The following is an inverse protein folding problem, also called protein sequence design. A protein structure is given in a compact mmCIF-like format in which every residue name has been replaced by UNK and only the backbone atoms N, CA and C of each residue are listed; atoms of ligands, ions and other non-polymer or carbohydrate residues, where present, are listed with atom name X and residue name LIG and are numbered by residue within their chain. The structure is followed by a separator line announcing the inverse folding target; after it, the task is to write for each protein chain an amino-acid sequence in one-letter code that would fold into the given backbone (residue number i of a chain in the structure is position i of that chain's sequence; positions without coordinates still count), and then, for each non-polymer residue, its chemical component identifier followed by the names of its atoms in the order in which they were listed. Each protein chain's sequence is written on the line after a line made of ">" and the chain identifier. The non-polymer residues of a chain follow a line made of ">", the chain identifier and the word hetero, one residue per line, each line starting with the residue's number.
data_IF_238941380028
#
_entry.id   IF_238941380028
#
_cell.length_a   1.000
_cell.length_b   1.000
_cell.length_c   1.000
_cell.angle_alpha   90.00
_cell.angle_beta   90.00
_cell.angle_gamma   90.00
#
_symmetry.space_group_name_H-M   'P 1'
#
loop_
_entity.id
_entity.type
_entity.pdbx_description
1 polymer ?
#
# COMPACT_ATOMS: atom_id res chain seq x y z
N UNK A 1 70.25 54.13 7.76
CA UNK A 1 69.53 54.88 8.43
C UNK A 1 68.33 54.93 8.04
N UNK A 2 66.94 54.81 8.71
CA UNK A 2 65.77 54.95 8.61
C UNK A 2 64.83 54.73 7.60
N UNK A 3 64.44 53.40 7.61
CA UNK A 3 63.45 53.26 6.93
C UNK A 3 61.76 54.49 7.10
N UNK A 4 61.30 54.55 6.39
CA UNK A 4 60.32 55.40 6.40
C UNK A 4 58.79 54.46 6.59
N UNK A 5 58.02 54.14 7.15
CA UNK A 5 56.61 53.14 7.11
C UNK A 5 56.05 54.23 6.83
N UNK A 6 54.94 54.18 5.70
CA UNK A 6 53.94 54.69 5.84
C UNK A 6 52.92 53.77 6.16
N UNK A 7 51.70 54.31 7.12
CA UNK A 7 50.24 53.72 7.52
C UNK A 7 49.56 53.84 6.36
N UNK A 8 49.34 52.88 6.32
CA UNK A 8 48.24 52.42 5.26
C UNK A 8 46.93 52.25 6.03
N UNK A 9 46.23 53.56 6.12
CA UNK A 9 44.67 53.66 6.39
C UNK A 9 44.04 52.39 5.94
N UNK A 10 43.40 51.38 6.20
CA UNK A 10 42.22 50.39 5.90
C UNK A 10 41.04 51.55 6.49
N UNK A 11 40.18 52.26 5.41
CA UNK A 11 38.83 52.21 5.96
C UNK A 11 37.89 51.25 5.55
N UNK A 12 37.83 50.26 6.72
CA UNK A 12 36.67 49.33 6.97
C UNK A 12 35.42 50.27 6.70
N UNK A 13 34.80 50.32 5.90
CA UNK A 13 33.50 50.20 5.72
C UNK A 13 32.57 49.50 6.49
N UNK A 14 32.40 49.65 7.59
CA UNK A 14 31.10 49.18 8.39
C UNK A 14 30.05 48.75 7.80
N UNK A 15 29.65 47.78 6.71
CA UNK A 15 28.17 47.55 5.94
C UNK A 15 27.46 47.31 6.97
N UNK A 16 26.56 47.55 8.00
CA UNK A 16 25.84 47.26 9.00
C UNK A 16 24.68 46.25 7.91
N UNK A 17 24.38 45.36 7.86
CA UNK A 17 23.66 44.74 7.71
C UNK A 17 22.50 44.52 8.30
N UNK A 18 21.56 45.41 8.10
CA UNK A 18 19.82 45.83 8.76
C UNK A 18 19.37 44.27 8.22
N UNK A 19 19.12 43.61 9.50
CA UNK A 19 18.69 42.61 9.06
C UNK A 19 17.09 42.77 8.56
N UNK A 20 16.92 41.95 7.75
CA UNK A 20 15.55 42.45 6.86
C UNK A 20 14.46 41.85 7.98
N UNK A 21 13.63 42.63 7.93
CA UNK A 21 12.47 42.02 8.28
C UNK A 21 11.66 40.62 7.96
N UNK A 22 12.24 39.40 8.59
CA UNK A 22 11.77 38.63 8.03
C UNK A 22 10.51 38.38 8.36
N UNK A 23 9.45 38.48 7.89
CA UNK A 23 8.11 38.11 8.04
C UNK A 23 7.49 36.89 7.08
N UNK A 24 6.07 36.07 7.60
CA UNK A 24 5.78 35.01 6.60
C UNK A 24 5.57 35.96 4.94
N UNK A 25 5.59 37.09 5.45
CA UNK A 25 4.86 38.00 3.51
C UNK A 25 5.81 37.59 3.06
N UNK A 26 7.19 38.53 3.55
CA UNK A 26 8.18 38.45 2.63
C UNK A 26 8.71 37.02 3.04
N UNK A 27 9.10 36.09 3.18
CA UNK A 27 9.47 34.79 2.68
C UNK A 27 8.19 34.42 1.82
N UNK A 28 7.24 34.58 1.38
CA UNK A 28 6.34 34.06 0.37
C UNK A 28 6.73 34.88 -0.56
N UNK A 29 6.89 36.41 -0.77
CA UNK A 29 6.62 37.47 -1.66
C UNK A 29 8.52 36.78 -2.68
N UNK A 30 9.40 36.40 -1.72
CA UNK A 30 10.73 35.98 -1.82
C UNK A 30 10.66 34.91 -2.61
N UNK A 31 10.14 34.17 -2.48
CA UNK A 31 9.15 32.75 -2.79
C UNK A 31 8.82 32.60 -4.48
N UNK A 32 7.86 33.77 -4.11
CA UNK A 32 6.81 33.52 -5.69
C UNK A 32 8.14 34.35 -6.36
N UNK A 33 8.65 35.17 -6.52
CA UNK A 33 9.97 35.82 -7.24
C UNK A 33 10.66 34.95 -8.40
N UNK A 34 10.83 33.21 -7.49
CA UNK A 34 11.47 32.65 -7.67
C UNK A 34 11.48 31.07 -8.22
N UNK A 35 10.30 30.48 -7.65
CA UNK A 35 9.41 29.44 -7.96
C UNK A 35 8.64 29.49 -8.37
N UNK A 36 8.55 28.86 -10.06
CA UNK A 36 7.16 28.64 -10.48
C UNK A 36 6.23 27.91 -10.33
N UNK A 37 4.79 29.02 -10.08
CA UNK A 37 3.94 28.42 -9.60
C UNK A 37 3.39 27.48 -10.88
N UNK A 38 2.72 26.20 -10.62
CA UNK A 38 1.57 25.28 -11.17
C UNK A 38 0.50 25.28 -10.29
N UNK A 39 -0.41 25.30 -11.55
CA UNK A 39 -1.96 24.77 -11.32
C UNK A 39 -2.57 23.79 -11.60
N UNK A 40 -3.79 23.06 -11.04
CA UNK A 40 -4.26 22.07 -11.08
C UNK A 40 -4.03 21.07 -12.68
N UNK A 41 -4.45 21.88 -13.57
CA UNK A 41 -3.95 21.73 -14.88
C UNK A 41 -2.54 21.25 -15.47
N UNK A 42 -1.44 22.16 -15.02
CA UNK A 42 -0.62 22.02 -15.29
C UNK A 42 0.14 20.66 -14.26
N UNK A 43 -0.32 20.45 -13.05
CA UNK A 43 0.05 19.14 -12.27
C UNK A 43 -0.44 18.23 -12.81
N UNK A 44 -1.77 18.01 -13.20
CA UNK A 44 -2.37 16.77 -13.86
C UNK A 44 -1.42 16.20 -15.01
N UNK A 45 -1.14 17.20 -15.88
CA UNK A 45 -0.09 16.92 -17.01
C UNK A 45 1.09 16.46 -17.21
N UNK A 46 1.58 17.14 -15.27
CA UNK A 46 3.02 16.34 -15.26
C UNK A 46 2.78 15.74 -15.04
N UNK A 47 1.71 14.85 -13.81
CA UNK A 47 1.49 13.74 -13.53
C UNK A 47 1.52 12.24 -14.73
N UNK A 48 0.97 12.93 -15.85
CA UNK A 48 0.43 11.70 -16.39
C UNK A 48 1.88 11.97 -18.01
N UNK A 49 2.84 13.21 -17.78
CA UNK A 49 3.56 12.99 -18.90
C UNK A 49 5.36 12.72 -18.54
N UNK A 50 5.71 13.03 -16.96
CA UNK A 50 6.63 12.69 -16.65
C UNK A 50 6.76 11.37 -15.41
N UNK A 51 7.13 10.30 -15.65
CA UNK A 51 7.32 10.00 -14.69
C UNK A 51 8.31 9.25 -13.54
N UNK A 52 8.97 10.54 -13.56
CA UNK A 52 9.73 10.65 -12.71
C UNK A 52 9.57 12.28 -11.89
N UNK A 53 8.45 12.31 -11.99
CA UNK A 53 8.08 13.81 -10.94
C UNK A 53 7.98 13.32 -9.83
N UNK A 54 7.89 13.93 -8.74
CA UNK A 54 7.67 13.95 -7.64
C UNK A 54 6.94 15.17 -6.99
N UNK A 55 5.90 14.45 -6.04
CA UNK A 55 4.88 15.26 -5.91
C UNK A 55 5.03 15.09 -4.14
N UNK A 56 5.60 16.63 -3.50
CA UNK A 56 5.82 16.97 -2.14
C UNK A 56 4.92 17.41 -1.27
N UNK A 57 4.01 16.41 -0.56
CA UNK A 57 3.07 16.92 0.83
C UNK A 57 3.89 17.84 1.74
N UNK A 58 4.40 19.16 2.04
CA UNK A 58 4.67 19.66 3.48
C UNK A 58 3.45 19.96 4.44
N UNK A 59 2.94 19.26 4.46
CA UNK A 59 1.88 19.34 6.01
C UNK A 59 1.79 18.14 6.88
N UNK A 60 1.50 18.40 7.89
CA UNK A 60 1.95 17.37 9.09
C UNK A 60 1.42 15.85 8.62
N UNK A 61 1.85 15.00 8.92
CA UNK A 61 0.44 13.83 9.20
C UNK A 61 -0.04 13.66 9.79
N UNK A 62 -0.98 14.51 10.97
CA UNK A 62 -2.00 14.75 11.40
C UNK A 62 -2.66 15.77 10.61
N UNK A 63 -2.62 16.54 10.02
CA UNK A 63 -3.44 17.48 9.30
C UNK A 63 -3.88 16.79 7.73
N UNK A 64 -2.68 15.42 7.33
CA UNK A 64 -3.32 14.91 6.25
C UNK A 64 -4.40 13.92 6.65
N UNK A 65 -4.31 13.08 7.70
CA UNK A 65 -5.27 12.59 8.42
C UNK A 65 -6.36 13.34 8.40
N UNK A 66 -6.13 14.29 9.06
CA UNK A 66 -7.79 14.97 9.37
C UNK A 66 -8.51 16.16 8.11
N UNK A 67 -7.47 15.61 7.31
CA UNK A 67 -8.28 16.68 5.46
C UNK A 67 -8.52 16.23 4.50
N UNK A 68 -8.22 14.92 4.86
CA UNK A 68 -8.84 13.72 4.01
C UNK A 68 -7.75 13.11 3.17
N UNK A 69 -6.19 13.14 3.18
CA UNK A 69 -5.59 12.45 2.47
C UNK A 69 -4.82 13.59 1.96
N UNK A 70 -3.67 13.18 0.63
CA UNK A 70 -2.87 13.59 0.01
C UNK A 70 -3.35 13.39 -1.41
N UNK A 71 -2.21 14.44 -2.62
CA UNK A 71 -2.82 14.07 -3.84
C UNK A 71 -2.11 12.82 -4.17
N UNK A 72 -2.73 12.38 -4.66
CA UNK A 72 -2.61 10.83 -5.39
C UNK A 72 -1.63 11.16 -6.49
N UNK A 73 -0.44 10.66 -6.92
CA UNK A 73 0.19 10.28 -7.81
C UNK A 73 1.19 9.09 -8.17
N UNK A 74 2.16 9.35 -9.32
CA UNK A 74 3.13 7.93 -9.45
C UNK A 74 3.92 8.25 -8.30
N UNK A 75 4.41 9.02 -7.41
CA UNK A 75 5.38 8.88 -7.10
C UNK A 75 4.81 10.64 -5.76
N UNK A 76 4.37 10.10 -5.11
CA UNK A 76 3.84 10.92 -3.43
C UNK A 76 4.60 10.84 -2.27
N UNK A 77 5.48 11.91 -1.84
CA UNK A 77 5.96 11.75 -0.54
C UNK A 77 5.41 13.14 0.54
N UNK A 78 5.38 12.40 1.66
CA UNK A 78 5.27 13.21 3.01
C UNK A 78 6.34 13.58 3.71
N UNK A 79 6.54 14.58 3.47
CA UNK A 79 8.01 15.12 3.79
C UNK A 79 7.33 16.89 4.71
N UNK A 80 7.32 16.72 5.80
CA UNK A 80 6.83 17.94 6.69
C UNK A 80 7.40 18.93 6.54
N UNK A 81 6.86 20.22 6.31
CA UNK A 81 8.01 21.17 5.89
C UNK A 81 9.36 21.55 6.99
N UNK A 82 8.97 20.53 8.30
CA UNK A 82 10.08 21.23 9.28
C UNK A 82 11.30 20.00 8.99
N UNK A 83 10.91 19.11 8.05
CA UNK A 83 12.12 17.86 7.92
C UNK A 83 12.48 17.98 6.64
N UNK A 84 12.03 18.98 5.93
CA UNK A 84 12.64 18.92 4.40
C UNK A 84 14.02 18.67 3.84
N UNK A 85 14.45 20.17 4.87
CA UNK A 85 16.50 19.61 4.66
C UNK A 85 17.07 18.69 5.05
N UNK A 86 16.62 17.74 5.73
CA UNK A 86 16.98 16.68 6.50
C UNK A 86 16.63 15.48 5.81
N UNK A 87 15.77 15.14 5.40
CA UNK A 87 15.15 13.81 4.79
C UNK A 87 15.09 13.88 2.88
N UNK A 88 15.27 14.95 2.13
CA UNK A 88 14.92 15.30 0.75
C UNK A 88 16.03 13.98 0.19
N UNK A 89 17.48 14.58 0.20
CA UNK A 89 18.20 13.82 0.02
C UNK A 89 18.56 12.29 0.42
N UNK A 90 17.80 11.76 1.18
CA UNK A 90 17.50 9.79 1.56
C UNK A 90 15.96 9.58 0.29
N UNK A 91 15.41 10.47 -0.11
CA UNK A 91 14.13 10.09 -0.77
C UNK A 91 14.01 10.73 -2.20
N UNK A 92 14.84 11.93 -2.40
CA UNK A 92 14.78 11.99 -4.19
C UNK A 92 16.27 12.50 -4.09
N UNK A 93 16.93 11.18 -4.91
CA UNK A 93 18.13 11.26 -5.64
C UNK A 93 18.25 11.88 -6.78
N UNK A 94 17.26 11.83 -8.15
CA UNK A 94 17.89 12.31 -8.98
C UNK A 94 17.29 14.19 -8.64
N UNK A 95 18.36 15.04 -8.75
CA UNK A 95 18.10 16.58 -8.68
C UNK A 95 17.00 17.00 -9.84
N UNK A 96 17.25 17.03 -10.81
CA UNK A 96 16.32 17.23 -11.90
C UNK A 96 15.27 16.70 -11.86
N UNK A 97 14.98 15.42 -11.35
CA UNK A 97 13.35 15.17 -11.41
C UNK A 97 12.41 16.43 -10.98
N UNK A 98 11.03 16.36 -11.67
CA UNK A 98 10.39 17.38 -11.62
C UNK A 98 9.76 17.11 -10.19
N UNK A 99 9.94 18.17 -9.56
CA UNK A 99 9.46 18.25 -8.01
C UNK A 99 8.23 19.25 -8.03
N UNK A 100 7.36 18.62 -7.53
CA UNK A 100 6.57 19.50 -6.99
C UNK A 100 5.86 19.88 -5.59
N UNK A 101 5.64 20.91 -4.98
CA UNK A 101 5.38 20.57 -3.35
C UNK A 101 4.37 21.81 -3.69
N UNK A 102 3.69 20.85 -2.26
CA UNK A 102 2.10 21.62 -1.91
C UNK A 102 2.01 21.47 -0.52
N UNK A 103 1.23 22.22 -0.32
CA UNK A 103 0.27 22.20 1.50
C UNK A 103 -1.14 22.24 1.13
N UNK A 104 -1.61 22.64 2.16
CA UNK A 104 -3.58 23.02 2.45
C UNK A 104 -3.77 24.30 1.30
N UNK A 105 -2.97 25.26 1.83
CA UNK A 105 -3.65 26.54 0.42
C UNK A 105 -2.31 27.48 0.62
N UNK A 106 -1.47 26.83 -0.09
CA UNK A 106 -0.55 27.34 -0.80
C UNK A 106 0.37 28.38 0.59
N UNK A 107 0.45 28.31 1.46
CA UNK A 107 1.75 29.47 2.57
C UNK A 107 2.93 28.53 3.01
N UNK A 108 2.91 27.18 2.76
CA UNK A 108 4.20 26.49 3.24
C UNK A 108 4.85 25.73 1.57
N UNK A 109 4.11 25.87 0.98
CA UNK A 109 4.72 25.07 -0.19
C UNK A 109 5.66 26.03 -1.12
N UNK A 110 5.24 27.46 -1.17
CA UNK A 110 6.28 28.40 -1.87
C UNK A 110 7.87 28.51 -1.47
N UNK A 111 7.59 28.56 -0.02
CA UNK A 111 9.08 28.98 1.05
C UNK A 111 9.97 27.55 1.13
N UNK A 112 8.48 25.95 0.67
CA UNK A 112 9.92 24.63 0.50
C UNK A 112 10.21 24.48 -0.53
N UNK A 113 9.68 24.73 -1.62
CA UNK A 113 10.47 24.84 -2.76
C UNK A 113 11.33 26.05 -3.05
N UNK A 114 11.52 26.97 -3.00
CA UNK A 114 12.33 27.86 -3.08
C UNK A 114 13.68 27.03 -2.27
N UNK A 115 13.53 26.59 -1.24
CA UNK A 115 14.17 25.48 0.04
C UNK A 115 14.84 24.87 -1.20
N UNK A 116 14.64 24.13 -1.63
CA UNK A 116 14.64 22.87 -2.52
C UNK A 116 15.03 23.29 -3.83
N UNK A 117 15.17 24.62 -4.28
CA UNK A 117 15.88 24.87 -5.43
C UNK A 117 17.58 25.64 -4.73
N UNK A 118 17.79 25.94 -3.49
CA UNK A 118 18.30 26.54 -2.98
C UNK A 118 19.65 25.10 -2.20
N UNK A 119 19.21 24.09 -2.21
CA UNK A 119 19.55 22.79 -2.26
C UNK A 119 20.07 22.09 -3.42
N UNK A 120 19.61 22.57 -4.51
CA UNK A 120 20.47 22.28 -5.75
C UNK A 120 19.37 21.41 -6.83
N UNK A 121 18.40 21.50 -6.02
CA UNK A 121 17.04 20.71 -7.19
C UNK A 121 17.01 21.65 -8.44
N UNK A 122 16.42 21.41 -9.64
CA UNK A 122 16.39 22.36 -10.65
C UNK A 122 15.77 22.32 -11.55
N UNK A 123 14.81 21.38 -10.77
CA UNK A 123 13.66 21.36 -11.73
C UNK A 123 12.55 21.96 -10.53
N UNK A 124 11.62 22.64 -9.89
CA UNK A 124 11.10 23.08 -8.22
C UNK A 124 9.75 23.67 -8.92
N UNK A 125 8.80 23.23 -8.49
CA UNK A 125 7.51 23.90 -8.79
C UNK A 125 6.70 24.17 -7.50
N UNK A 126 6.00 25.14 -7.32
CA UNK A 126 4.63 25.00 -6.10
C UNK A 126 3.27 24.36 -6.98
N UNK A 127 3.06 24.27 -6.29
CA UNK A 127 1.21 23.72 -6.57
C UNK A 127 0.63 25.17 -5.81
N UNK A 128 0.15 26.11 -6.69
CA UNK A 128 -0.55 27.01 -6.04
C UNK A 128 -1.85 27.04 -5.76
N UNK A 129 -2.72 26.23 -6.47
CA UNK A 129 -3.96 25.98 -6.17
C UNK A 129 -3.71 25.59 -4.57
N UNK A 130 -3.48 24.88 -3.70
CA UNK A 130 -3.53 23.96 -3.12
C UNK A 130 -4.47 22.96 -2.95
N UNK A 131 -3.86 21.81 -1.77
CA UNK A 131 -4.83 20.65 -1.54
C UNK A 131 -6.14 20.62 -1.03
N UNK A 132 -6.50 21.89 -0.72
CA UNK A 132 -8.12 22.11 -0.42
C UNK A 132 -8.82 21.89 -1.78
N UNK A 133 -7.93 22.95 -3.04
CA UNK A 133 -8.70 22.94 -4.19
C UNK A 133 -8.83 21.47 -5.46
N UNK A 134 -7.79 20.57 -5.28
CA UNK A 134 -7.43 19.21 -5.88
C UNK A 134 -8.68 18.72 -5.12
N UNK A 135 -8.96 19.03 -3.80
CA UNK A 135 -9.86 17.93 -2.86
C UNK A 135 -11.04 18.22 -3.24
N UNK A 136 -11.24 19.75 -3.33
CA UNK A 136 -12.84 20.18 -3.86
C UNK A 136 -12.95 20.01 -5.60
N UNK A 137 -12.03 19.66 -6.44
CA UNK A 137 -12.24 19.07 -7.60
C UNK A 137 -12.54 17.91 -7.60
N UNK A 138 -12.52 17.23 -6.55
CA UNK A 138 -13.02 15.44 -6.83
C UNK A 138 -11.96 14.83 -7.33
N UNK A 139 -10.73 15.56 -6.85
CA UNK A 139 -9.42 14.83 -8.07
C UNK A 139 -8.95 13.32 -6.90
N UNK A 140 -8.21 13.33 -7.88
CA UNK A 140 -7.77 11.43 -7.14
C UNK A 140 -6.95 12.20 -5.77
N UNK A 141 -7.10 11.52 -4.58
CA UNK A 141 -6.23 11.05 -3.39
C UNK A 141 -5.98 9.89 -2.86
N UNK A 142 -4.73 10.08 -2.26
CA UNK A 142 -4.10 9.08 -1.18
C UNK A 142 -4.72 9.25 0.08
N UNK A 143 -5.71 8.94 0.50
CA UNK A 143 -6.64 8.57 2.04
C UNK A 143 -5.77 7.53 3.01
N UNK A 144 -5.07 8.25 4.11
CA UNK A 144 -4.71 7.52 5.17
C UNK A 144 -5.43 6.47 5.82
N UNK A 145 -6.66 6.92 6.33
CA UNK A 145 -7.77 6.51 6.68
C UNK A 145 -9.01 7.01 6.34
N UNK A 146 -9.76 6.06 5.65
CA UNK A 146 -11.14 6.44 5.30
C UNK A 146 -12.37 6.41 6.15
N UNK A 147 -12.36 5.91 7.46
CA UNK A 147 -12.65 5.47 8.58
C UNK A 147 -12.06 5.66 9.99
N UNK A 148 -11.71 7.44 10.17
CA UNK A 148 -11.03 8.21 11.51
C UNK A 148 -11.56 7.41 12.68
N UNK A 149 -12.79 7.14 12.01
CA UNK A 149 -13.65 6.91 14.15
C UNK A 149 -13.49 4.76 14.22
N UNK A 150 -13.04 4.55 13.64
CA UNK A 150 -12.67 3.21 13.83
C UNK A 150 -11.19 2.70 13.47
N UNK A 151 -11.25 1.56 13.66
CA UNK A 151 -9.92 0.53 13.49
C UNK A 151 -9.51 0.19 12.31
N UNK A 152 -10.92 -0.22 11.10
CA UNK A 152 -10.97 -0.11 9.56
C UNK A 152 -10.68 1.14 9.20
N UNK A 153 -9.60 0.99 8.12
CA UNK A 153 -9.18 1.83 6.99
C UNK A 153 -10.98 2.14 6.31
N UNK A 154 -11.61 1.51 5.92
CA UNK A 154 -13.00 1.76 5.69
C UNK A 154 -13.76 1.02 6.09
N UNK A 155 -14.88 1.55 5.98
CA UNK A 155 -16.35 1.09 6.32
C UNK A 155 -17.07 -0.18 5.22
N UNK A 156 -17.35 -1.27 6.21
CA UNK A 156 -17.98 -2.13 4.85
C UNK A 156 -19.13 -1.44 3.88
N UNK A 157 -18.85 -1.93 3.35
CA UNK A 157 -19.65 -1.99 1.59
C UNK A 157 -20.41 -3.02 1.02
N UNK A 158 -21.76 -3.34 0.52
CA UNK A 158 -22.27 -4.23 0.20
C UNK A 158 -21.46 -4.34 -1.40
N UNK A 159 -20.74 -5.33 -1.68
CA UNK A 159 -20.58 -5.68 -2.81
C UNK A 159 -21.40 -6.31 -3.72
N UNK A 160 -22.37 -7.25 -3.27
CA UNK A 160 -23.59 -7.86 -3.87
C UNK A 160 -24.47 -8.41 -2.69
N UNK A 161 -25.69 -8.79 -3.09
CA UNK A 161 -26.54 -9.00 -2.19
C UNK A 161 -25.72 -10.14 -1.04
N UNK A 162 -25.84 -9.89 0.19
CA UNK A 162 -25.81 -10.49 1.70
C UNK A 162 -23.61 -11.13 1.81
N UNK A 163 -22.81 -10.33 0.96
CA UNK A 163 -21.21 -10.11 0.54
C UNK A 163 -21.07 -9.15 0.52
N UNK A 164 -20.22 -8.88 1.36
CA UNK A 164 -19.76 -7.40 2.04
C UNK A 164 -18.34 -7.37 2.37
N UNK A 165 -17.52 -6.20 2.15
CA UNK A 165 -16.16 -6.24 2.66
C UNK A 165 -15.90 -4.72 2.89
N UNK A 166 -14.89 -4.71 3.66
CA UNK A 166 -14.18 -3.51 4.16
C UNK A 166 -12.73 -3.50 3.41
N UNK A 167 -12.64 -2.47 2.65
CA UNK A 167 -11.76 -2.94 1.87
C UNK A 167 -10.54 -1.92 2.12
N UNK A 168 -9.33 -3.05 2.25
CA UNK A 168 -8.57 -2.08 3.26
C UNK A 168 -7.11 -1.31 2.64
N UNK A 169 -6.36 -0.43 2.88
CA UNK A 169 -5.71 0.33 2.29
C UNK A 169 -5.03 -0.55 1.55
N UNK A 170 -4.59 -0.10 0.45
CA UNK A 170 -3.81 -0.44 -0.96
C UNK A 170 -2.07 -0.48 -0.47
N UNK A 171 -1.70 0.57 0.75
CA UNK A 171 -0.23 0.74 1.22
C UNK A 171 0.06 -0.53 1.71
N UNK A 172 0.96 -0.47 2.12
CA UNK A 172 1.88 -0.81 3.15
C UNK A 172 0.97 -0.88 4.49
N UNK A 173 1.58 -1.93 5.64
CA UNK A 173 0.28 -1.70 6.81
C UNK A 173 1.45 -0.44 7.72
N UNK A 174 1.00 0.28 8.51
CA UNK A 174 0.86 1.41 8.97
C UNK A 174 0.21 1.47 10.37
N UNK A 175 0.93 2.62 11.27
CA UNK A 175 -0.02 2.83 12.24
C UNK A 175 -1.09 3.38 12.58
N UNK A 176 -1.39 4.65 11.25
CA UNK A 176 -2.26 5.28 10.47
C UNK A 176 -3.79 4.43 10.64
N UNK A 177 -3.42 3.09 9.27
CA UNK A 177 -4.08 2.31 8.69
C UNK A 177 -4.42 1.10 9.69
N UNK A 178 -3.92 1.52 10.87
CA UNK A 178 -4.34 -0.02 11.85
C UNK A 178 -3.62 -1.55 11.49
N UNK A 179 -2.64 -1.24 10.56
CA UNK A 179 -2.67 -2.40 9.48
C UNK A 179 -3.69 -2.87 8.89
N UNK A 180 -4.77 -2.44 8.61
CA UNK A 180 -5.65 -2.71 7.50
C UNK A 180 -5.46 -2.24 5.95
N UNK A 181 -4.76 -3.11 5.86
CA UNK A 181 -4.18 -2.87 4.53
C UNK A 181 -5.25 -4.44 3.64
N UNK A 182 -5.35 -5.40 4.13
CA UNK A 182 -5.99 -6.59 3.04
C UNK A 182 -7.49 -6.12 3.21
N UNK A 183 -8.28 -6.94 2.52
CA UNK A 183 -9.83 -6.79 2.55
C UNK A 183 -10.03 -7.68 3.59
N UNK A 184 -11.17 -7.27 4.31
CA UNK A 184 -12.14 -7.80 5.43
C UNK A 184 -13.35 -8.14 5.13
N UNK A 185 -13.36 -9.49 4.65
CA UNK A 185 -15.24 -9.37 3.85
C UNK A 185 -16.09 -10.23 4.97
N UNK A 186 -17.17 -10.33 4.81
CA UNK A 186 -17.92 -11.15 5.33
C UNK A 186 -19.32 -11.98 4.53
N UNK A 187 -19.79 -12.89 4.83
CA UNK A 187 -21.23 -13.27 4.17
C UNK A 187 -22.24 -13.43 4.91
N UNK A 188 -23.18 -13.22 5.08
CA UNK A 188 -24.51 -12.88 5.88
C UNK A 188 -25.53 -14.02 4.92
N UNK A 189 -25.73 -14.93 5.65
CA UNK A 189 -26.50 -16.22 5.48
C UNK A 189 -28.00 -16.40 6.30
N UNK A 190 -28.71 -17.02 5.84
CA UNK A 190 -29.93 -16.96 6.86
C UNK A 190 -30.02 -17.82 8.40
N UNK A 191 -28.88 -17.89 8.44
CA UNK A 191 -27.83 -19.06 10.22
C UNK A 191 -27.04 -18.76 10.47
N UNK A 192 -26.24 -17.25 9.84
CA UNK A 192 -24.88 -16.82 10.35
C UNK A 192 -24.17 -15.85 9.75
N UNK A 193 -22.99 -15.87 10.13
CA UNK A 193 -22.18 -14.97 9.13
C UNK A 193 -20.62 -15.92 8.75
N UNK A 194 -20.32 -16.04 7.55
CA UNK A 194 -19.16 -16.64 7.65
C UNK A 194 -18.05 -14.83 7.03
N UNK A 195 -16.59 -14.97 8.32
CA UNK A 195 -16.13 -13.47 7.78
C UNK A 195 -14.56 -14.07 7.75
N UNK A 196 -13.90 -13.48 6.00
CA UNK A 196 -12.65 -13.75 6.06
C UNK A 196 -11.90 -12.84 6.27
N UNK A 197 -10.70 -13.60 6.87
CA UNK A 197 -9.37 -12.58 7.38
C UNK A 197 -9.84 -12.36 8.91
N UNK A 198 -8.63 -12.10 9.73
CA UNK A 198 -9.02 -12.25 11.14
C UNK A 198 -8.75 -10.92 11.51
N UNK A 199 -7.75 -9.96 10.33
CA UNK A 199 -7.58 -9.00 10.46
C UNK A 199 -6.02 -8.62 10.95
N UNK A 200 -5.37 -7.58 11.31
CA UNK A 200 -4.07 -7.64 11.41
C UNK A 200 -4.18 -7.09 13.52
N UNK A 201 -4.86 -7.13 13.99
CA UNK A 201 -5.00 -7.05 15.20
C UNK A 201 -6.25 -7.21 16.41
N UNK A 202 -5.92 -6.81 17.20
CA UNK A 202 -7.15 -7.78 18.73
C UNK A 202 -8.14 -6.18 17.67
N UNK A 203 -7.96 -5.00 18.04
CA UNK A 203 -8.78 -3.63 17.95
C UNK A 203 -9.69 -3.94 16.71
N UNK A 204 -8.60 -4.27 15.38
CA UNK A 204 -9.33 -4.12 14.51
C UNK A 204 -10.18 -5.30 13.74
N UNK A 205 -10.07 -6.33 14.37
CA UNK A 205 -11.22 -7.41 14.33
C UNK A 205 -12.31 -7.11 15.22
N UNK A 206 -12.12 -6.51 16.69
CA UNK A 206 -13.14 -5.93 17.14
C UNK A 206 -14.30 -4.90 16.35
N UNK A 207 -13.29 -4.31 15.44
CA UNK A 207 -14.48 -3.27 15.01
C UNK A 207 -14.73 -3.16 13.43
N UNK A 208 -14.46 -4.48 12.91
CA UNK A 208 -15.26 -5.70 11.99
C UNK A 208 -16.43 -5.98 12.89
N UNK A 209 -16.32 -6.72 13.49
CA UNK A 209 -17.31 -7.36 14.28
C UNK A 209 -18.67 -6.62 14.96
N UNK A 210 -17.80 -5.42 15.53
CA UNK A 210 -19.16 -4.26 16.04
C UNK A 210 -20.03 -3.54 14.65
N UNK A 211 -19.10 -3.61 13.22
CA UNK A 211 -19.81 -3.43 12.04
C UNK A 211 -20.71 -4.10 11.70
N UNK A 212 -20.37 -5.70 11.59
CA UNK A 212 -20.98 -6.85 10.97
C UNK A 212 -22.63 -6.56 12.18
N UNK A 213 -22.69 -6.34 13.67
CA UNK A 213 -23.10 -6.04 14.36
C UNK A 213 -24.31 -5.28 13.94
N UNK A 214 -24.06 -4.38 13.78
CA UNK A 214 -24.95 -3.07 12.71
C UNK A 214 -25.58 -3.34 11.30
N UNK A 215 -25.17 -4.24 10.58
CA UNK A 215 -25.51 -4.75 9.63
C UNK A 215 -26.23 -5.76 9.56
N UNK A 216 -26.27 -6.84 10.31
CA UNK A 216 -27.25 -7.99 10.74
C UNK A 216 -27.28 -8.91 12.09
N UNK A 217 -28.30 -9.25 12.84
CA UNK A 217 -28.16 -9.73 14.35
C UNK A 217 -27.97 -11.01 13.95
N UNK A 218 -27.54 -12.14 13.00
CA UNK A 218 -26.77 -13.36 12.85
C UNK A 218 -25.45 -13.17 13.15
N UNK A 219 -25.59 -14.09 14.38
CA UNK A 219 -24.07 -14.78 14.47
C UNK A 219 -22.90 -15.14 13.64
N UNK A 220 -21.83 -14.31 14.17
CA UNK A 220 -20.56 -14.83 12.97
C UNK A 220 -20.50 -16.57 13.68
N UNK A 221 -20.38 -17.30 12.55
CA UNK A 221 -20.17 -18.75 13.06
C UNK A 221 -18.92 -19.00 12.64
N UNK A 222 -18.01 -18.69 11.65
CA UNK A 222 -16.85 -19.04 10.92
C UNK A 222 -15.82 -17.49 10.70
N UNK A 223 -14.62 -17.68 11.27
CA UNK A 223 -13.96 -17.21 10.98
C UNK A 223 -12.71 -17.76 9.86
N UNK A 224 -12.86 -17.45 8.36
CA UNK A 224 -11.61 -18.14 7.38
C UNK A 224 -10.54 -16.96 7.23
N UNK A 225 -9.32 -17.77 7.16
CA UNK A 225 -8.21 -17.13 6.79
C UNK A 225 -7.77 -17.43 5.88
N UNK A 226 -7.61 -16.22 4.79
CA UNK A 226 -6.82 -16.51 3.11
C UNK A 226 -5.70 -17.15 3.15
N UNK A 227 -4.72 -16.44 3.69
CA UNK A 227 -3.29 -17.03 4.50
C UNK A 227 -2.98 -17.13 5.39
N UNK A 228 -1.45 -17.59 5.79
CA UNK A 228 -0.74 -17.61 6.84
C UNK A 228 -0.44 -16.08 7.29
N UNK A 229 -0.82 -14.70 6.59
CA UNK A 229 -0.05 -13.39 6.70
C UNK A 229 -0.28 -12.85 7.46
N UNK A 230 0.39 -11.89 8.76
CA UNK A 230 -0.08 -10.77 9.60
C UNK A 230 -1.38 -10.27 9.46
N UNK A 231 -1.20 -9.42 8.49
CA UNK A 231 -2.91 -8.68 8.11
C UNK A 231 -3.83 -9.84 8.20
N UNK A 232 -4.20 -11.12 8.08
CA UNK A 232 -5.17 -11.82 7.78
C UNK A 232 -5.17 -12.80 9.01
N UNK A 233 -3.90 -13.36 9.86
CA UNK A 233 -4.13 -13.85 10.78
C UNK A 233 -4.10 -13.32 12.62
N UNK A 234 -3.50 -12.39 12.76
CA UNK A 234 -3.39 -11.69 14.07
C UNK A 234 -4.18 -11.61 14.78
N UNK A 235 -5.21 -11.39 14.02
CA UNK A 235 -6.37 -10.98 14.79
C UNK A 235 -7.63 -11.99 15.24
N UNK A 236 -7.13 -13.08 15.43
CA UNK A 236 -7.74 -14.30 15.63
C UNK A 236 -8.24 -14.41 17.08
N UNK A 237 -7.59 -13.64 17.71
CA UNK A 237 -7.48 -14.34 19.22
C UNK A 237 -8.75 -13.63 19.67
N UNK A 238 -9.01 -12.43 18.78
CA UNK A 238 -10.69 -11.72 19.37
C UNK A 238 -11.42 -12.76 18.59
N UNK A 239 -11.62 -13.45 17.80
CA UNK A 239 -13.02 -13.77 17.49
C UNK A 239 -12.57 -15.46 18.31
N UNK A 240 -11.88 -16.07 18.40
CA UNK A 240 -11.39 -17.13 19.36
C UNK A 240 -12.09 -16.86 20.88
N UNK A 241 -11.68 -15.77 21.10
CA UNK A 241 -12.44 -14.79 22.55
C UNK A 241 -13.30 -15.10 22.47
N UNK A 242 -14.03 -14.71 21.43
CA UNK A 242 -16.01 -14.72 21.28
C UNK A 242 -16.53 -15.77 21.36
N UNK A 243 -15.63 -17.29 20.77
CA UNK A 243 -15.87 -18.21 20.84
C UNK A 243 -15.93 -18.88 19.74
N UNK A 244 -15.85 -17.81 18.54
CA UNK A 244 -15.94 -18.27 17.10
C UNK A 244 -14.29 -18.62 16.69
N UNK A 245 -15.05 -19.84 15.94
CA UNK A 245 -13.89 -21.07 15.40
C UNK A 245 -12.92 -20.47 14.08
N UNK A 246 -11.64 -20.13 14.00
CA UNK A 246 -11.28 -20.24 13.11
C UNK A 246 -11.14 -21.36 12.02
N UNK A 247 -11.11 -20.64 10.65
CA UNK A 247 -10.40 -21.76 9.70
C UNK A 247 -9.51 -21.37 9.02
N UNK A 248 -8.61 -22.10 8.52
CA UNK A 248 -7.77 -22.10 7.66
C UNK A 248 -6.62 -23.55 7.05
N UNK A 249 -6.10 -23.45 5.85
CA UNK A 249 -5.75 -24.48 5.30
C UNK A 249 -4.25 -25.13 6.11
N UNK A 250 -4.26 -26.08 6.28
CA UNK A 250 -3.06 -26.63 6.56
C UNK A 250 -1.95 -26.07 6.51
N UNK A 251 -1.32 -25.59 5.44
CA UNK A 251 -0.38 -24.91 5.29
C UNK A 251 -0.09 -23.38 6.10
N UNK A 252 -0.95 -22.75 5.79
CA UNK A 252 -1.21 -21.44 6.07
C UNK A 252 -1.26 -21.50 7.43
N UNK A 253 -1.77 -22.92 8.43
CA UNK A 253 -1.22 -23.18 9.89
C UNK A 253 0.32 -23.30 10.04
N UNK A 254 1.01 -23.78 9.42
CA UNK A 254 2.64 -24.25 9.36
C UNK A 254 3.21 -22.83 9.31
N UNK A 255 2.94 -22.16 8.64
CA UNK A 255 3.24 -20.82 8.25
C UNK A 255 2.76 -19.99 9.56
N UNK A 256 2.01 -20.44 10.04
CA UNK A 256 1.32 -18.86 11.62
C UNK A 256 2.05 -20.09 12.85
N UNK A 257 2.89 -21.08 12.95
CA UNK A 257 3.36 -21.71 13.56
C UNK A 257 4.98 -21.15 13.50
N UNK A 258 5.21 -20.88 12.52
CA UNK A 258 6.64 -20.77 12.16
C UNK A 258 7.05 -19.70 11.95
N UNK A 259 6.00 -18.61 11.21
CA UNK A 259 6.87 -17.05 11.35
C UNK A 259 5.71 -16.64 12.60
N UNK A 260 4.98 -16.73 13.15
CA UNK A 260 4.04 -16.14 13.76
C UNK A 260 4.59 -15.38 14.63
N UNK A 261 5.34 -15.32 15.55
CA UNK A 261 5.96 -15.10 16.32
C UNK A 261 6.94 -13.78 15.96
N UNK A 262 7.36 -13.65 15.00
CA UNK A 262 8.19 -12.54 13.94
C UNK A 262 7.67 -11.31 13.33
N UNK A 263 6.17 -11.79 13.19
CA UNK A 263 5.17 -10.92 12.84
C UNK A 263 4.00 -10.39 13.68
N UNK A 264 4.22 -11.07 15.37
CA UNK A 264 3.49 -10.63 15.70
C UNK A 264 4.75 -9.35 16.73
N UNK A 265 5.89 -9.55 16.54
CA UNK A 265 7.12 -8.68 17.42
C UNK A 265 6.96 -7.57 16.41
N UNK A 266 7.03 -7.42 15.11
CA UNK A 266 6.64 -6.24 13.97
C UNK A 266 5.34 -5.40 14.31
N UNK A 267 4.41 -6.19 14.21
CA UNK A 267 3.02 -5.59 14.41
C UNK A 267 3.24 -4.80 16.04
N UNK A 268 3.44 -5.56 16.99
CA UNK A 268 3.92 -4.72 17.93
C UNK A 268 4.42 -3.42 18.06
N UNK A 269 5.61 -3.25 17.27
CA UNK A 269 6.71 -2.18 17.22
C UNK A 269 6.12 -1.22 16.56
N UNK A 270 5.02 -1.56 15.28
CA UNK A 270 4.68 -0.67 14.34
C UNK A 270 3.14 -0.22 15.00
N UNK A 271 2.47 -0.93 15.53
CA UNK A 271 0.88 -0.60 15.77
C UNK A 271 1.04 -0.13 17.19
N UNK A 272 1.91 -0.19 17.96
CA UNK A 272 1.90 0.83 19.41
C UNK A 272 0.91 -0.01 20.24
N UNK A 273 0.31 1.31 20.84
CA UNK A 273 -0.77 0.98 21.24
C UNK A 273 -2.24 -0.17 20.77
N UNK A 274 -1.88 0.22 19.59
CA UNK A 274 -3.38 -0.16 18.73
C UNK A 274 -3.36 -2.00 18.77
N UNK A 275 -1.94 -2.09 19.29
CA UNK A 275 -1.56 -3.87 19.01
C UNK A 275 -2.16 -3.97 20.51
N UNK A 276 -3.08 -3.67 21.15
CA UNK A 276 -3.70 -4.08 22.57
C UNK A 276 -4.09 -5.56 22.58
N UNK A 277 -4.03 -6.39 23.23
CA UNK A 277 -4.97 -7.41 23.41
C UNK A 277 -4.40 -8.14 22.28
N UNK A 278 -3.62 -8.15 21.28
CA UNK A 278 -3.28 -8.85 20.00
C UNK A 278 -2.17 -9.69 20.57
N UNK A 279 -2.41 -11.33 20.27
CA UNK A 279 -1.55 -12.63 21.07
C UNK A 279 -1.67 -13.65 19.62
N UNK A 280 -0.46 -13.73 19.50
CA UNK A 280 -0.68 -15.10 18.64
C UNK A 280 -1.82 -16.55 19.04
N UNK A 281 -2.28 -16.86 18.14
CA UNK A 281 -3.26 -18.33 18.28
C UNK A 281 -2.42 -19.17 16.93
N UNK A 282 -3.75 -20.32 17.12
CA UNK A 282 -3.60 -20.69 16.26
C UNK A 282 -5.22 -21.61 15.57
N UNK A 283 -4.92 -21.29 14.09
CA UNK A 283 -6.23 -22.13 13.71
C UNK A 283 -7.31 -23.12 14.45
N UNK A 284 -8.68 -23.26 14.91
CA UNK A 284 -9.14 -24.03 15.28
C UNK A 284 -9.33 -25.42 14.80
N UNK A 285 -9.46 -25.09 13.68
CA UNK A 285 -9.66 -26.07 12.51
C UNK A 285 -8.78 -25.55 10.98
N UNK A 286 -8.68 -27.17 10.43
CA UNK A 286 -7.56 -27.08 9.12
C UNK A 286 -8.30 -28.12 8.11
N UNK A 287 -7.90 -27.71 6.89
CA UNK A 287 -8.02 -28.15 5.67
C UNK A 287 -6.80 -28.60 4.72
N UNK A 288 -7.04 -29.21 3.70
CA UNK A 288 -6.41 -29.68 2.52
C UNK A 288 -7.12 -28.84 1.66
N UNK A 289 -7.58 -30.05 0.33
CA UNK A 289 -7.94 -28.72 -0.71
C UNK A 289 -9.53 -28.24 -0.86
N UNK A 290 -10.33 -28.85 -0.03
CA UNK A 290 -11.59 -28.53 -0.03
C UNK A 290 -11.92 -28.68 1.15
N UNK A 291 -13.19 -27.44 1.74
CA UNK A 291 -14.40 -27.57 2.99
C UNK A 291 -15.40 -26.96 2.48
N UNK A 292 -16.41 -27.56 2.47
CA UNK A 292 -17.85 -27.04 1.74
C UNK A 292 -18.66 -26.94 3.16
N UNK A 293 -18.89 -25.14 3.46
CA UNK A 293 -19.36 -24.55 4.47
C UNK A 293 -20.80 -24.94 4.13
N UNK A 294 -22.27 -25.40 5.06
CA UNK A 294 -23.35 -25.64 4.60
C UNK A 294 -24.15 -24.86 5.30
N UNK A 295 -24.39 -23.59 5.35
CA UNK A 295 -25.11 -21.99 6.65
C UNK A 295 -25.94 -21.50 5.75
N UNK A 296 -27.04 -21.68 6.00
CA UNK A 296 -28.28 -20.75 5.46
C UNK A 296 -28.55 -21.18 4.64
N UNK A 297 -28.79 -22.18 4.21
CA UNK A 297 -29.27 -22.58 2.78
C UNK A 297 -28.57 -22.18 1.32
N UNK A 298 -26.91 -21.61 1.91
CA UNK A 298 -25.77 -21.15 1.19
C UNK A 298 -24.56 -22.12 1.09
N UNK A 299 -23.73 -22.47 -0.23
CA UNK A 299 -22.73 -23.27 -0.06
C UNK A 299 -22.00 -22.53 -0.13
N UNK A 300 -20.53 -22.50 0.79
CA UNK A 300 -19.38 -21.77 0.66
C UNK A 300 -18.15 -22.59 0.48
N UNK A 301 -17.71 -22.45 -0.32
CA UNK A 301 -16.54 -23.26 -0.56
C UNK A 301 -15.32 -22.95 -0.20
N UNK A 302 -14.20 -23.26 0.46
CA UNK A 302 -13.24 -22.77 0.76
C UNK A 302 -12.00 -23.94 -0.12
N UNK A 303 -11.45 -22.96 -0.87
CA UNK A 303 -10.36 -23.66 -1.87
C UNK A 303 -9.56 -23.79 -2.23
N UNK A 304 -8.32 -24.54 -1.94
CA UNK A 304 -6.81 -24.26 -2.08
C UNK A 304 -6.51 -24.54 -3.65
N UNK A 305 -6.48 -23.66 -4.34
CA UNK A 305 -6.28 -23.99 -5.75
C UNK A 305 -5.00 -24.33 -6.51
N UNK A 306 -3.67 -24.56 -5.33
CA UNK A 306 -2.34 -24.44 -5.76
C UNK A 306 -1.86 -23.55 -5.33
N UNK A 307 -0.69 -23.20 -5.43
CA UNK A 307 0.17 -22.69 -5.20
C UNK A 307 0.29 -21.43 -5.57
N UNK A 308 -0.07 -19.92 -4.95
CA UNK A 308 0.02 -18.55 -5.25
C UNK A 308 0.93 -17.93 -4.70
N UNK A 309 0.33 -16.84 -3.92
CA UNK A 309 1.11 -15.98 -3.29
C UNK A 309 2.38 -16.66 -1.88
N UNK A 310 1.15 -17.06 -1.39
CA UNK A 310 1.96 -17.84 0.05
C UNK A 310 1.47 -19.30 0.02
N UNK A 311 2.03 -19.74 1.11
CA UNK A 311 1.63 -21.35 1.19
C UNK A 311 0.64 -21.37 2.15
N UNK A 312 -0.78 -22.14 1.27
CA UNK A 312 -1.62 -22.49 2.19
C UNK A 312 -2.92 -21.11 1.66
N UNK A 313 -2.33 -20.64 0.70
CA UNK A 313 -3.20 -19.54 0.00
C UNK A 313 -4.75 -20.52 0.00
N UNK A 314 -6.08 -20.24 0.09
CA UNK A 314 -7.48 -20.22 -0.47
C UNK A 314 -7.99 -19.49 -0.72
N UNK A 315 -9.31 -19.99 -1.92
CA UNK A 315 -10.26 -18.62 -1.86
C UNK A 315 -11.26 -18.94 -1.43
N UNK A 316 -12.22 -18.13 -1.07
CA UNK A 316 -13.99 -18.27 -0.80
C UNK A 316 -14.61 -18.52 -1.62
N UNK A 317 -15.16 -19.07 -2.43
CA UNK A 317 -16.36 -19.48 -4.05
C UNK A 317 -17.68 -19.53 -2.93
N UNK A 318 -18.09 -18.94 -3.68
CA UNK A 318 -20.23 -18.86 -3.89
C UNK A 318 -20.58 -19.16 -4.73
N UNK A 319 -20.64 -20.34 -5.48
CA UNK A 319 -21.14 -20.74 -6.69
C UNK A 319 -22.28 -20.58 -7.42
N UNK A 320 -23.20 -20.03 -6.34
CA UNK A 320 -24.97 -19.93 -6.52
C UNK A 320 -25.10 -18.18 -6.92
N UNK A 321 -24.21 -17.34 -6.62
CA UNK A 321 -23.84 -16.41 -6.59
C UNK A 321 -23.03 -15.76 -7.70
N UNK A 322 -21.77 -17.06 -7.76
CA UNK A 322 -21.16 -16.52 -8.85
C UNK A 322 -19.67 -15.35 -8.20
N UNK A 323 -19.45 -15.60 -6.80
CA UNK A 323 -18.65 -14.52 -6.20
C UNK A 323 -17.67 -15.43 -5.37
N UNK A 324 -16.19 -14.54 -6.22
CA UNK A 324 -15.03 -15.66 -5.12
C UNK A 324 -14.40 -14.47 -4.13
N UNK A 325 -13.99 -14.60 -3.37
CA UNK A 325 -13.32 -13.58 -2.19
C UNK A 325 -11.88 -14.64 -2.81
N UNK A 326 -11.20 -14.05 -3.22
CA UNK A 326 -9.67 -14.96 -3.73
C UNK A 326 -8.65 -14.57 -2.91
N UNK A 327 -8.58 -13.77 -2.19
CA UNK A 327 -7.65 -13.35 -0.98
C UNK A 327 -6.30 -13.15 -2.05
N UNK A 328 -5.82 -13.23 -1.61
CA UNK A 328 -4.23 -12.93 -2.27
C UNK A 328 -3.49 -14.07 -3.76
N UNK A 329 -4.99 -14.82 -4.14
CA UNK A 329 -4.05 -15.31 -4.93
C UNK A 329 -4.33 -14.40 -6.10
N UNK A 330 -5.50 -13.37 -6.22
CA UNK A 330 -5.54 -12.18 -7.32
C UNK A 330 -5.09 -10.88 -6.67
N UNK A 331 -4.72 -10.19 -7.55
CA UNK A 331 -4.70 -8.30 -6.83
C UNK A 331 -4.96 -7.18 -7.67
N UNK A 332 -5.61 -6.25 -7.56
CA UNK A 332 -6.31 -4.71 -7.84
C UNK A 332 -5.76 -3.78 -7.16
N UNK A 333 -5.58 -2.70 -8.14
CA UNK A 333 -4.96 -0.96 -7.65
C UNK A 333 -3.76 -1.37 -6.97
N UNK A 334 -3.33 -2.67 -6.34
CA UNK A 334 -1.73 -2.53 -5.75
C UNK A 334 -0.95 -3.44 -6.69
N UNK A 335 0.22 -3.36 -6.34
CA UNK A 335 1.14 -4.85 -6.66
C UNK A 335 1.58 -5.79 -6.19
N UNK A 336 1.40 -6.73 -6.73
CA UNK A 336 1.36 -7.98 -5.88
C UNK A 336 2.83 -8.10 -5.52
N UNK A 337 3.23 -8.55 -4.25
CA UNK A 337 4.41 -9.04 -3.20
C UNK A 337 4.81 -10.17 -4.06
N UNK A 338 6.20 -10.45 -4.32
CA UNK A 338 6.78 -11.66 -4.37
C UNK A 338 7.79 -11.93 -3.26
N UNK A 339 7.59 -13.09 -2.51
CA UNK A 339 8.68 -13.46 -1.44
C UNK A 339 9.25 -14.56 -2.02
N UNK A 340 10.59 -15.25 -0.59
CA UNK A 340 11.29 -16.43 -1.35
C UNK A 340 10.78 -17.80 -1.59
N UNK A 341 9.60 -17.65 -0.62
CA UNK A 341 8.61 -18.68 -0.89
C UNK A 341 7.73 -18.77 -2.02
N UNK A 342 7.36 -18.02 -2.82
CA UNK A 342 6.59 -17.85 -3.84
C UNK A 342 7.09 -18.30 -5.02
N UNK A 343 6.21 -19.67 -5.44
CA UNK A 343 6.32 -20.25 -6.56
C UNK A 343 5.57 -19.79 -8.02
N UNK A 344 6.30 -18.09 -8.43
CA UNK A 344 5.59 -17.60 -9.50
C UNK A 344 5.50 -18.53 -10.90
N UNK A 345 6.06 -19.32 -11.58
CA UNK A 345 5.71 -20.49 -11.98
C UNK A 345 4.03 -20.94 -11.69
N UNK A 346 3.84 -21.73 -10.64
CA UNK A 346 3.08 -23.01 -10.47
C UNK A 346 1.96 -21.69 -10.09
N UNK A 347 2.02 -20.23 -9.05
CA UNK A 347 0.86 -19.02 -9.27
C UNK A 347 0.44 -19.14 -10.91
N UNK A 348 1.07 -18.91 -12.40
CA UNK A 348 0.17 -18.55 -13.21
C UNK A 348 0.04 -20.43 -13.70
N UNK A 349 0.07 -21.43 -13.37
CA UNK A 349 -0.81 -22.46 -13.53
C UNK A 349 -2.29 -22.67 -12.87
N UNK A 350 -1.79 -21.90 -11.51
CA UNK A 350 -2.85 -21.60 -10.75
C UNK A 350 -3.83 -20.98 -11.15
N UNK A 351 -3.44 -19.27 -12.06
CA UNK A 351 -4.67 -19.42 -12.48
C UNK A 351 -6.33 -19.67 -13.54
N UNK A 352 -5.23 -21.19 -14.05
CA UNK A 352 -6.77 -21.53 -15.15
C UNK A 352 -7.44 -22.22 -14.29
N UNK A 353 -7.28 -22.71 -13.09
CA UNK A 353 -8.06 -23.21 -12.26
C UNK A 353 -8.99 -21.78 -11.49
N UNK A 354 -8.55 -20.66 -11.22
CA UNK A 354 -9.27 -19.88 -10.61
C UNK A 354 -10.13 -18.95 -12.10
N UNK A 355 -9.87 -19.65 -12.89
CA UNK A 355 -10.49 -18.58 -13.89
C UNK A 355 -11.74 -19.65 -14.21
N UNK A 356 -11.73 -20.93 -14.33
CA UNK A 356 -12.41 -22.11 -14.65
C UNK A 356 -13.53 -21.78 -13.05
N UNK A 357 -13.39 -20.92 -11.96
CA UNK A 357 -14.66 -20.58 -11.34
C UNK A 357 -15.96 -19.82 -12.04
N UNK A 358 -15.35 -19.38 -12.75
CA UNK A 358 -16.54 -18.38 -13.63
C UNK A 358 -16.90 -17.50 -12.82
N UNK A 359 -16.41 -16.81 -12.04
CA UNK A 359 -17.29 -15.34 -11.23
C UNK A 359 -17.29 -14.90 -12.15
N UNK A 360 -18.53 -13.85 -11.45
CA UNK A 360 -18.92 -12.14 -12.58
C UNK A 360 -18.28 -11.52 -11.37
N UNK A 361 -17.92 -11.71 -10.21
CA UNK A 361 -17.62 -10.52 -9.12
C UNK A 361 -16.28 -11.23 -8.35
N UNK A 362 -15.00 -10.24 -8.47
CA UNK A 362 -13.63 -10.89 -7.44
C UNK A 362 -13.63 -9.64 -6.57
N UNK A 363 -13.52 -10.61 -5.16
CA UNK A 363 -12.86 -9.38 -4.33
C UNK A 363 -11.89 -10.26 -4.12
N UNK A 364 -10.47 -8.86 -4.40
CA UNK A 364 -9.25 -9.83 -4.67
C UNK A 364 -8.67 -9.39 -3.12
N UNK A 365 -7.71 -9.77 -2.29
CA UNK A 365 -7.10 -9.69 -1.01
C UNK A 365 -6.41 -7.86 -1.09
N UNK A 366 -6.24 -7.40 -2.24
CA UNK A 366 -6.24 -6.26 -2.08
C UNK A 366 -6.72 -5.54 -3.42
N UNK A 367 -7.14 -3.94 -2.74
CA UNK A 367 -8.11 -3.11 -3.64
C UNK A 367 -9.35 -3.28 -3.97
N UNK A 368 -10.06 -2.58 -4.80
CA UNK A 368 -11.50 -2.63 -4.57
C UNK A 368 -12.15 -3.85 -5.25
N UNK A 369 -12.89 -4.19 -5.31
CA UNK A 369 -14.34 -5.24 -6.32
C UNK A 369 -13.70 -5.31 -7.40
N UNK A 370 -13.93 -6.31 -8.61
CA UNK A 370 -13.88 -6.17 -9.76
C UNK A 370 -14.50 -7.51 -10.28
N UNK A 371 -15.37 -6.75 -11.94
CA UNK A 371 -16.47 -7.38 -12.18
C UNK A 371 -15.40 -8.31 -13.59
N UNK A 372 -16.00 -9.49 -13.75
CA UNK A 372 -14.82 -10.34 -14.14
C UNK A 372 -13.60 -10.96 -13.81
N UNK A 373 -13.01 -11.51 -15.03
CA UNK A 373 -11.72 -11.33 -14.58
C UNK A 373 -10.29 -10.79 -15.34
N UNK A 374 -10.63 -9.66 -15.89
CA UNK A 374 -9.60 -8.85 -17.06
C UNK A 374 -8.70 -8.27 -16.01
N UNK A 375 -9.35 -7.22 -14.94
CA UNK A 375 -8.25 -6.36 -14.60
C UNK A 375 -7.45 -7.44 -13.14
N UNK A 376 -7.77 -7.97 -12.49
CA UNK A 376 -7.14 -8.97 -11.76
C UNK A 376 -6.03 -9.58 -12.82
N UNK A 377 -6.69 -10.27 -14.04
CA UNK A 377 -5.33 -11.10 -15.11
C UNK A 377 -4.29 -10.28 -15.14
N UNK A 378 -4.65 -8.79 -16.05
CA UNK A 378 -3.56 -7.92 -16.09
C UNK A 378 -2.56 -7.60 -15.40
N UNK A 379 -3.46 -7.55 -13.74
CA UNK A 379 -2.38 -6.88 -12.69
C UNK A 379 -1.90 -8.03 -11.78
N UNK A 380 -1.85 -9.06 -12.23
CA UNK A 380 -1.38 -10.53 -11.25
C UNK A 380 -1.15 -11.31 -12.67
N UNK A 381 -1.23 -12.02 -13.08
CA UNK A 381 -1.15 -12.92 -13.92
C UNK A 381 -0.15 -13.02 -14.93
N UNK A 382 -0.62 -11.42 -15.69
CA UNK A 382 0.05 -10.91 -16.70
C UNK A 382 1.59 -10.28 -16.19
N UNK A 383 1.31 -9.43 -15.13
CA UNK A 383 2.38 -9.30 -14.72
C UNK A 383 3.45 -10.04 -14.15
N UNK A 384 3.32 -11.30 -13.57
CA UNK A 384 3.96 -12.53 -13.46
C UNK A 384 4.77 -13.03 -15.01
N UNK A 385 3.86 -13.32 -15.40
CA UNK A 385 4.31 -13.73 -17.04
C UNK A 385 5.16 -12.59 -17.95
N UNK A 386 5.08 -11.43 -17.81
CA UNK A 386 5.67 -10.22 -18.37
C UNK A 386 7.30 -10.26 -17.84
N UNK A 387 6.96 -10.51 -15.91
CA UNK A 387 8.66 -10.76 -15.29
C UNK A 387 9.05 -12.11 -15.85
N UNK A 388 8.46 -12.81 -15.66
CA UNK A 388 9.60 -14.20 -16.16
C UNK A 388 9.54 -14.20 -17.29
N UNK A 389 9.05 -13.94 -18.36
CA UNK A 389 9.94 -13.36 -19.89
C UNK A 389 10.64 -12.55 -20.03
N UNK A 390 11.00 -11.19 -19.01
CA UNK A 390 12.23 -10.68 -19.29
C UNK A 390 13.81 -11.11 -18.68
N UNK A 391 13.35 -12.12 -17.33
CA UNK A 391 14.73 -12.98 -16.45
C UNK A 391 14.69 -13.69 -17.70
N UNK A 392 13.99 -14.54 -18.29
CA UNK A 392 14.00 -15.43 -19.35
C UNK A 392 15.44 -15.18 -20.08
N UNK A 393 14.99 -14.02 -21.01
CA UNK A 393 15.95 -12.91 -21.62
C UNK A 393 17.22 -12.81 -21.31
N UNK A 394 17.33 -12.41 -19.97
CA UNK A 394 18.21 -12.24 -19.36
C UNK A 394 19.00 -13.32 -18.93
N UNK A 395 18.51 -14.51 -18.33
CA UNK A 395 19.06 -15.48 -18.18
C UNK A 395 19.99 -16.51 -19.86
N UNK A 396 19.45 -16.32 -20.47
CA UNK A 396 19.88 -16.52 -21.82
C UNK A 396 20.98 -16.21 -22.58
N UNK A 397 20.76 -14.64 -22.25
CA UNK A 397 21.83 -13.62 -22.85
C UNK A 397 22.76 -13.91 -21.39
N UNK A 398 22.87 -14.54 -20.66
CA UNK A 398 24.17 -14.42 -19.16
C UNK A 398 24.53 -13.91 -18.96
N UNK A 399 23.33 -12.74 -18.03
CA UNK A 399 23.25 -11.97 -17.60
C UNK A 399 22.68 -12.11 -15.81
N UNK A 400 23.35 -11.38 -14.82
CA UNK A 400 22.76 -11.07 -13.55
C UNK A 400 21.85 -10.53 -12.84
N UNK A 401 21.77 -10.74 -11.86
CA UNK A 401 20.72 -9.86 -10.73
C UNK A 401 20.91 -8.21 -10.86
N UNK A 402 21.71 -7.91 -11.50
CA UNK A 402 22.07 -6.49 -11.82
C UNK A 402 21.18 -6.10 -13.36
N UNK A 403 20.84 -7.14 -14.36
CA UNK A 403 20.23 -6.66 -15.01
C UNK A 403 18.85 -7.02 -15.08
N UNK A 404 18.45 -7.69 -13.86
CA UNK A 404 16.66 -7.75 -13.71
C UNK A 404 16.57 -6.25 -12.97
N UNK A 405 17.20 -5.74 -11.88
CA UNK A 405 16.56 -4.48 -11.61
C UNK A 405 16.21 -3.30 -12.66
N UNK A 406 17.07 -3.43 -14.22
CA UNK A 406 16.92 -2.66 -15.01
C UNK A 406 15.94 -3.52 -16.07
N UNK A 407 14.86 -4.20 -15.28
CA UNK A 407 13.38 -4.88 -16.17
C UNK A 407 12.69 -3.13 -16.26
N UNK A 408 12.28 -3.23 -17.31
CA UNK A 408 11.19 -1.75 -17.57
C UNK A 408 9.81 -1.97 -17.07
N UNK A 409 9.14 -2.18 -16.17
CA UNK A 409 7.94 -2.32 -15.15
C UNK A 409 7.26 -0.61 -15.50
N UNK A 410 7.67 0.17 -16.18
CA UNK A 410 6.74 1.21 -16.54
C UNK A 410 5.22 1.11 -16.43
N UNK A 411 4.79 0.18 -16.98
CA UNK A 411 3.58 -0.40 -17.48
C UNK A 411 2.81 -0.45 -16.13
N UNK A 412 3.33 -1.15 -14.96
CA UNK A 412 2.99 -1.36 -13.75
C UNK A 412 2.84 0.00 -12.71
N UNK A 413 3.79 1.10 -13.32
CA UNK A 413 4.09 1.89 -12.21
C UNK A 413 2.94 2.64 -11.63
N UNK A 414 1.88 3.25 -11.91
CA UNK A 414 0.22 3.27 -11.63
C UNK A 414 -0.27 2.37 -10.39
N UNK A 415 0.67 0.88 -10.26
CA UNK A 415 -0.17 0.57 -8.93
C UNK A 415 0.46 0.89 -7.58
N UNK A 416 -0.15 0.98 -6.46
CA UNK A 416 -0.30 1.21 -5.63
C UNK A 416 1.12 0.04 -4.80
N UNK A 417 2.34 0.36 -4.32
CA UNK A 417 3.39 0.00 -3.85
C UNK A 417 4.52 -0.45 -4.61
N UNK A 418 4.67 0.05 -6.03
CA UNK A 418 5.06 -0.07 -7.07
C UNK A 418 6.24 0.46 -6.51
N UNK A 419 6.71 1.11 -6.22
CA UNK A 419 7.93 2.00 -5.39
C UNK A 419 8.76 1.19 -4.31
N UNK A 420 8.07 0.37 -3.45
CA UNK A 420 8.35 -0.67 -2.76
C UNK A 420 8.65 -2.34 -3.51
N UNK A 421 8.08 -2.66 -4.10
CA UNK A 421 8.21 -3.92 -4.40
C UNK A 421 8.75 -4.49 -5.98
N UNK A 422 8.55 -3.41 -7.09
CA UNK A 422 8.83 -4.06 -8.35
C UNK A 422 10.36 -4.10 -8.65
N UNK A 423 11.64 -3.31 -7.28
CA UNK A 423 12.81 -3.73 -8.04
C UNK A 423 12.72 -5.31 -6.90
N UNK A 424 12.31 -5.14 -6.16
CA UNK A 424 12.27 -6.38 -4.99
C UNK A 424 11.59 -7.80 -5.93
N UNK A 425 10.82 -7.49 -6.27
CA UNK A 425 10.08 -8.59 -7.49
C UNK A 425 11.16 -8.93 -8.42
N UNK A 426 11.79 -8.20 -8.98
CA UNK A 426 12.55 -8.71 -10.11
C UNK A 426 13.62 -9.38 -9.33
N UNK A 427 14.11 -9.22 -8.20
CA UNK A 427 15.21 -9.63 -7.68
C UNK A 427 14.75 -11.22 -7.54
N UNK A 428 13.68 -11.21 -6.54
CA UNK A 428 13.38 -12.83 -6.22
C UNK A 428 12.88 -13.90 -7.34
N UNK A 429 12.83 -13.14 -8.19
CA UNK A 429 11.98 -13.92 -9.63
C UNK A 429 13.54 -14.24 -10.49
N UNK A 430 13.94 -12.96 -10.58
CA UNK A 430 15.30 -13.44 -11.35
C UNK A 430 16.09 -14.77 -10.11
N UNK A 431 16.22 -14.93 -9.04
CA UNK A 431 16.81 -16.11 -7.79
C UNK A 431 16.19 -17.13 -8.28
N UNK A 432 14.56 -17.12 -8.33
CA UNK A 432 13.90 -18.24 -8.55
C UNK A 432 14.15 -19.01 -9.37
N UNK A 433 14.12 -18.23 -10.92
CA UNK A 433 14.44 -18.31 -12.01
C UNK A 433 16.01 -19.14 -12.50
N UNK A 434 16.76 -18.43 -11.93
CA UNK A 434 17.90 -18.78 -11.78
C UNK A 434 18.48 -20.13 -11.00
N UNK A 435 17.55 -20.69 -10.33
CA UNK A 435 17.86 -21.88 -9.58
C UNK A 435 16.79 -23.31 -10.37
N UNK A 436 16.00 -22.69 -11.05
CA UNK A 436 14.96 -23.40 -12.04
C UNK A 436 16.26 -23.60 -13.11
N UNK A 437 17.04 -22.67 -13.34
CA UNK A 437 17.86 -23.09 -14.59
C UNK A 437 19.29 -24.08 -14.62
N UNK A 438 19.42 -24.41 -13.08
CA UNK A 438 20.33 -25.10 -12.41
C UNK A 438 20.04 -26.11 -12.14
N UNK A 439 18.72 -26.59 -12.15
CA UNK A 439 18.41 -27.64 -11.69
C UNK A 439 18.28 -28.12 -10.22
N UNK A 440 17.88 -27.50 -9.42
CA UNK A 440 18.21 -27.45 -8.44
C UNK A 440 16.52 -27.79 -7.43
#
# INVERSE_FOLDING_TARGET
>A
MRTTLLPIILWLSGATVQAADLTGESLLAEAGATVADIDTTALKKLIADDPRHVVIDVRTQTEIALTGGQIRSHRTLNIPRGWLEFQIDGQVLDRDAPIVVYCGQNLRSPPAAQTLQRMGYTNVYNYADGFFEWKNAGLPLYVADKAPESFLYSMPEEVTDGVWSAIGATQPHTYENSGHNNNLSFIITDSGVVVVNAGDNYLLAKSLHDEIRRVTDQPVKYVVLENGQGHAMLGMTYWQDQGVPVIAHVDAAREIEKNGPALLARLQQRSRDKAFRTRLGQPDRTFTDRLDLQLGGETIELLNLGPAHSPGDIVVWLPSRKVVISGDVAFHERMLPVFEDTDTAAWIETWDRFVDLGAEIIVPGHGGPVHGYEEVTRYTRDYLVYMREEVEKILEAGGGLNDAYGIDQSAYAHLDTFHELARRNAALIFQEMEYEALGF
#
